data_IF_770003556853
#
_entry.id   IF_770003556853
#
_cell.length_a   1.000
_cell.length_b   1.000
_cell.length_c   1.000
_cell.angle_alpha   90.00
_cell.angle_beta   90.00
_cell.angle_gamma   90.00
#
_symmetry.space_group_name_H-M   'P 1'
#
loop_
_entity.id
_entity.type
_entity.pdbx_description
1 polymer ?
#
# COMPACT_ATOMS: atom_id res chain seq x y z
N UNK A 1 0.30 1.41 -36.29
CA UNK A 1 1.71 1.06 -36.13
C UNK A 1 2.24 1.72 -35.36
N UNK A 2 2.63 1.18 -33.83
CA UNK A 2 3.48 1.95 -33.38
C UNK A 2 4.14 0.73 -32.32
N UNK A 3 5.56 0.35 -32.54
CA UNK A 3 6.21 -1.17 -32.48
C UNK A 3 6.66 -0.29 -31.02
N UNK A 4 6.62 -1.38 -30.11
CA UNK A 4 7.79 -1.66 -29.01
C UNK A 4 8.52 -0.84 -28.38
N UNK A 5 8.01 0.19 -28.01
CA UNK A 5 9.38 0.38 -26.87
C UNK A 5 8.95 0.31 -25.49
N UNK A 6 9.74 -1.02 -24.87
CA UNK A 6 9.56 -1.35 -23.97
C UNK A 6 10.79 0.00 -23.30
N UNK A 7 10.33 0.61 -22.16
CA UNK A 7 11.37 2.21 -22.02
C UNK A 7 12.35 1.15 -20.99
N UNK A 8 13.67 1.79 -21.44
CA UNK A 8 14.70 1.22 -20.86
C UNK A 8 14.96 2.35 -19.90
N UNK A 9 14.97 1.25 -18.81
CA UNK A 9 14.91 1.44 -17.50
C UNK A 9 15.90 2.93 -16.98
N UNK A 10 14.90 3.52 -16.76
CA UNK A 10 15.62 5.06 -16.59
C UNK A 10 16.69 5.05 -15.07
N UNK A 11 17.79 5.22 -15.21
CA UNK A 11 18.50 5.18 -13.81
C UNK A 11 17.78 5.85 -12.96
N UNK A 12 16.73 6.73 -12.66
CA UNK A 12 15.60 7.45 -11.96
C UNK A 12 14.91 6.52 -11.31
N UNK A 13 14.63 4.85 -11.93
CA UNK A 13 13.63 3.78 -11.43
C UNK A 13 14.17 2.98 -10.42
N UNK A 14 15.88 3.05 -10.41
CA UNK A 14 16.60 2.26 -9.39
C UNK A 14 16.23 2.70 -7.88
N UNK A 15 15.84 2.30 -6.84
CA UNK A 15 15.28 2.67 -5.48
C UNK A 15 16.59 3.20 -5.23
N UNK A 16 17.76 2.57 -5.17
CA UNK A 16 19.16 2.62 -4.53
C UNK A 16 19.33 3.93 -5.07
N UNK A 17 19.69 4.70 -6.24
CA UNK A 17 19.94 5.37 -6.91
C UNK A 17 19.20 6.87 -6.40
N UNK A 18 18.00 6.55 -6.85
CA UNK A 18 17.47 7.63 -6.40
C UNK A 18 16.47 8.31 -4.99
N UNK A 19 16.63 7.15 -4.29
CA UNK A 19 16.96 7.07 -2.53
C UNK A 19 18.06 8.11 -2.16
N UNK A 20 19.15 7.91 -2.59
CA UNK A 20 20.92 8.26 -2.61
C UNK A 20 20.91 10.05 -3.03
N UNK A 21 20.16 9.96 -4.27
CA UNK A 21 20.40 11.52 -4.89
C UNK A 21 18.66 12.13 -4.16
N UNK A 22 17.78 11.81 -3.56
CA UNK A 22 16.77 12.30 -2.81
C UNK A 22 15.86 12.74 -3.88
N UNK A 23 15.61 12.05 -5.11
CA UNK A 23 15.09 12.48 -6.42
C UNK A 23 13.29 11.38 -6.77
N UNK A 24 13.20 10.64 -5.74
CA UNK A 24 12.51 9.30 -6.19
C UNK A 24 11.08 10.31 -6.52
N UNK A 25 10.74 9.61 -7.74
CA UNK A 25 9.22 10.34 -7.88
C UNK A 25 8.49 9.21 -8.19
N UNK A 26 7.10 9.53 -7.40
CA UNK A 26 6.74 10.61 -6.93
C UNK A 26 6.40 10.80 -5.31
N UNK A 27 7.87 10.54 -4.71
CA UNK A 27 8.05 10.21 -3.20
C UNK A 27 8.66 11.77 -2.93
N UNK A 28 9.27 12.33 -3.69
CA UNK A 28 9.89 13.58 -3.34
C UNK A 28 8.60 14.59 -3.28
N UNK A 29 7.84 14.33 -4.72
CA UNK A 29 6.93 15.46 -4.27
C UNK A 29 5.68 15.60 -3.19
N UNK A 30 5.78 14.43 -2.86
CA UNK A 30 4.65 13.84 -1.79
C UNK A 30 5.35 14.50 -0.40
N UNK A 31 6.70 14.45 -0.03
CA UNK A 31 7.47 15.16 1.00
C UNK A 31 7.18 16.40 0.53
N UNK A 32 7.69 17.25 -0.13
CA UNK A 32 7.36 18.73 -0.50
C UNK A 32 5.59 18.84 0.34
N UNK A 33 5.17 18.46 -0.70
CA UNK A 33 3.51 18.81 -0.09
C UNK A 33 3.11 18.96 1.14
N UNK A 34 3.72 17.09 1.79
CA UNK A 34 3.19 17.21 3.31
C UNK A 34 4.00 17.89 4.17
N UNK A 35 5.48 18.44 3.70
CA UNK A 35 6.24 19.50 4.71
C UNK A 35 5.25 20.25 4.52
N UNK A 36 4.59 21.13 3.55
CA UNK A 36 4.03 22.42 3.30
C UNK A 36 2.74 22.16 4.35
N UNK A 37 2.41 20.67 4.17
CA UNK A 37 0.95 21.05 5.58
C UNK A 37 1.34 21.07 6.41
N UNK A 38 2.11 20.62 6.96
CA UNK A 38 2.77 20.21 8.38
C UNK A 38 3.05 21.93 8.85
N UNK A 39 3.73 22.94 7.78
CA UNK A 39 4.11 23.90 8.28
C UNK A 39 2.70 24.81 8.05
N UNK A 40 1.89 24.56 7.41
CA UNK A 40 0.51 25.26 7.06
C UNK A 40 -0.02 25.25 8.31
N UNK A 41 -0.24 24.38 8.66
CA UNK A 41 -1.15 23.49 9.17
C UNK A 41 -1.00 23.72 11.13
N UNK A 42 -0.13 22.74 11.09
CA UNK A 42 0.35 22.47 12.41
C UNK A 42 0.47 23.33 13.33
N UNK A 43 -0.05 23.97 14.73
CA UNK A 43 0.58 24.82 15.55
C UNK A 43 1.07 24.36 16.44
N UNK A 44 2.51 23.75 16.20
CA UNK A 44 3.13 23.35 17.21
C UNK A 44 3.45 24.11 18.47
N UNK A 45 3.72 22.94 19.66
CA UNK A 45 3.09 22.72 21.04
C UNK A 45 1.88 22.25 21.35
N UNK A 46 1.15 22.44 20.52
CA UNK A 46 -0.27 21.72 20.92
C UNK A 46 -0.55 20.52 20.03
N UNK A 47 -0.49 20.58 18.51
CA UNK A 47 -0.34 19.25 17.76
C UNK A 47 0.33 18.27 17.12
N UNK A 48 0.10 17.19 17.36
CA UNK A 48 0.63 16.23 17.39
C UNK A 48 1.08 15.16 16.34
N UNK A 49 2.25 14.97 15.62
CA UNK A 49 1.70 14.31 13.88
C UNK A 49 3.14 12.87 14.84
N UNK A 50 2.25 12.22 13.96
CA UNK A 50 3.55 10.26 13.36
C UNK A 50 3.69 10.58 11.86
N UNK A 51 4.79 9.82 11.91
CA UNK A 51 4.96 9.57 10.24
C UNK A 51 5.29 7.84 10.31
N UNK A 52 4.49 6.93 9.13
CA UNK A 52 4.41 5.74 9.26
C UNK A 52 5.02 5.76 7.90
N UNK A 53 5.45 4.67 7.15
CA UNK A 53 6.28 4.48 6.04
C UNK A 53 5.41 3.07 5.76
N UNK A 54 5.37 2.69 4.17
CA UNK A 54 4.54 1.11 4.07
C UNK A 54 5.83 0.09 4.89
N UNK A 55 6.73 0.40 4.25
CA UNK A 55 8.14 -0.25 4.57
C UNK A 55 9.40 0.68 5.37
N UNK A 56 10.10 -0.95 5.25
CA UNK A 56 11.53 -0.48 6.03
C UNK A 56 12.06 0.75 5.19
N UNK A 57 12.92 1.96 6.22
CA UNK A 57 13.44 2.63 5.73
C UNK A 57 14.82 2.75 5.52
N UNK A 58 15.92 2.82 4.05
CA UNK A 58 17.09 2.66 4.14
C UNK A 58 17.90 3.99 4.50
N UNK A 59 19.07 3.28 4.69
CA UNK A 59 20.22 4.39 5.30
C UNK A 59 21.20 4.79 4.41
N UNK A 60 21.35 3.79 3.56
CA UNK A 60 22.43 4.33 2.40
C UNK A 60 22.37 3.24 1.32
N UNK A 61 22.90 3.34 0.05
CA UNK A 61 22.55 2.67 -1.25
C UNK A 61 22.89 1.12 -1.08
N UNK A 62 23.19 0.62 -0.37
CA UNK A 62 23.71 -0.85 -0.01
C UNK A 62 22.66 -1.27 1.16
N UNK A 63 22.26 -0.71 1.61
CA UNK A 63 21.26 -1.13 2.75
C UNK A 63 20.03 -1.61 1.97
N UNK A 64 19.82 -2.71 2.15
CA UNK A 64 18.18 -3.76 1.98
C UNK A 64 17.35 -3.78 3.20
N UNK A 65 16.00 -3.53 2.90
CA UNK A 65 15.18 -3.13 3.42
C UNK A 65 13.83 -4.07 3.65
N UNK A 66 13.28 -3.83 4.63
CA UNK A 66 11.86 -5.25 4.64
C UNK A 66 10.83 -4.39 4.44
N UNK A 67 10.12 -5.10 3.80
CA UNK A 67 8.69 -4.54 3.34
C UNK A 67 7.64 -5.09 4.69
N UNK A 68 8.17 -4.55 6.13
CA UNK A 68 7.24 -4.59 7.03
C UNK A 68 7.03 -2.97 7.48
N UNK A 69 5.52 -2.95 7.44
CA UNK A 69 5.36 -0.94 7.76
C UNK A 69 6.49 -0.97 8.75
N UNK A 70 6.42 0.56 8.99
CA UNK A 70 7.86 1.17 9.67
C UNK A 70 7.24 2.82 10.04
N UNK A 71 7.43 2.29 11.84
CA UNK A 71 7.33 3.61 12.24
C UNK A 71 8.41 4.61 12.52
N UNK A 72 7.68 5.56 11.26
CA UNK A 72 9.22 6.68 11.28
C UNK A 72 9.26 7.50 12.33
N UNK A 73 8.40 7.72 12.57
CA UNK A 73 8.08 8.94 14.04
C UNK A 73 7.20 8.79 15.00
N UNK A 74 6.83 8.17 15.85
CA UNK A 74 5.80 8.40 16.78
C UNK A 74 5.12 9.97 17.26
N UNK A 75 4.02 9.94 18.19
CA UNK A 75 3.68 11.26 17.88
C UNK A 75 4.99 12.19 18.71
N UNK A 76 5.14 13.36 18.14
CA UNK A 76 5.77 14.32 18.15
C UNK A 76 5.01 15.79 17.89
N UNK A 77 5.69 16.45 18.87
CA UNK A 77 5.16 18.46 18.58
C UNK A 77 6.61 19.07 17.88
N UNK A 78 7.54 18.07 18.28
CA UNK A 78 8.97 18.89 17.60
C UNK A 78 8.93 19.25 16.09
N UNK A 79 8.61 20.06 15.75
CA UNK A 79 9.04 20.47 14.42
C UNK A 79 9.51 20.20 13.20
N UNK A 80 10.98 20.49 14.04
CA UNK A 80 12.61 20.13 13.55
C UNK A 80 12.15 17.93 13.17
N UNK A 81 11.60 17.71 13.96
CA UNK A 81 11.77 16.36 14.03
C UNK A 81 10.54 15.77 12.98
N UNK A 82 9.76 16.86 13.00
CA UNK A 82 8.73 16.02 12.08
C UNK A 82 9.02 16.37 10.91
N UNK A 83 9.51 17.64 10.42
CA UNK A 83 9.98 18.16 9.07
C UNK A 83 11.22 17.02 8.71
N UNK A 84 11.96 16.87 9.81
CA UNK A 84 13.23 15.57 8.99
C UNK A 84 12.48 14.46 9.14
N UNK A 85 11.66 13.92 9.45
CA UNK A 85 10.97 12.35 9.56
C UNK A 85 10.51 12.35 7.96
N UNK A 86 9.61 13.12 7.44
CA UNK A 86 9.19 13.28 6.55
C UNK A 86 10.13 13.39 4.82
N UNK A 87 11.28 14.47 5.59
CA UNK A 87 12.05 14.76 4.69
C UNK A 87 13.02 13.65 4.03
N UNK A 88 13.03 12.82 5.06
CA UNK A 88 14.16 11.63 5.24
C UNK A 88 13.38 10.32 4.41
N UNK A 89 11.95 10.48 4.62
CA UNK A 89 11.56 9.10 3.66
C UNK A 89 11.74 8.99 2.61
N UNK A 90 12.56 7.56 2.39
CA UNK A 90 12.96 6.73 1.08
C UNK A 90 12.03 6.12 0.60
N UNK A 91 11.79 6.01 -0.69
CA UNK A 91 10.99 4.30 -1.40
C UNK A 91 11.57 3.01 -0.93
N UNK A 92 10.94 2.28 -0.87
CA UNK A 92 11.33 0.47 -0.95
C UNK A 92 12.60 0.25 -1.57
N UNK A 93 13.48 -0.29 -0.62
CA UNK A 93 14.43 -0.59 -1.32
C UNK A 93 14.88 -2.44 -1.29
N UNK A 94 14.71 -3.16 -1.60
CA UNK A 94 14.43 -4.63 -1.30
C UNK A 94 15.94 -4.82 -1.89
N UNK A 95 16.57 -6.17 -1.48
CA UNK A 95 17.89 -6.74 -1.74
C UNK A 95 18.46 -6.68 -3.27
N UNK A 96 19.61 -6.87 -3.47
CA UNK A 96 19.68 -6.95 -4.96
C UNK A 96 19.99 -8.58 -5.04
N UNK A 97 19.26 -9.14 -6.51
CA UNK A 97 18.70 -10.55 -6.38
C UNK A 97 20.17 -11.29 -6.48
N UNK A 98 20.09 -12.44 -5.53
CA UNK A 98 21.65 -13.25 -5.57
C UNK A 98 20.99 -14.30 -6.36
N UNK A 99 20.10 -14.77 -6.98
CA UNK A 99 19.55 -16.00 -7.10
C UNK A 99 19.53 -17.36 -5.97
N UNK A 100 19.21 -16.96 -5.30
CA UNK A 100 18.53 -17.98 -3.80
C UNK A 100 17.41 -17.60 -3.10
N UNK A 101 17.11 -18.67 -2.37
CA UNK A 101 15.72 -18.54 -2.12
C UNK A 101 15.43 -17.87 -1.18
N UNK A 102 15.46 -16.59 -1.34
CA UNK A 102 15.03 -15.48 -0.09
C UNK A 102 13.98 -14.82 -0.14
N UNK A 103 13.23 -14.85 0.87
CA UNK A 103 11.69 -14.17 0.74
C UNK A 103 11.70 -13.21 1.02
N UNK A 104 11.13 -12.25 -0.12
CA UNK A 104 10.86 -10.79 -0.61
C UNK A 104 11.19 -10.82 -1.77
N UNK A 105 10.50 -9.51 -2.90
CA UNK A 105 11.57 -8.59 -3.52
C UNK A 105 12.46 -8.53 -3.61
N UNK A 106 13.14 -8.04 -4.92
CA UNK A 106 14.53 -8.56 -5.30
C UNK A 106 14.74 -7.22 -6.07
N UNK A 107 15.98 -6.39 -6.69
CA UNK A 107 16.79 -5.77 -7.73
C UNK A 107 17.26 -6.96 -8.83
N UNK A 108 16.70 -6.93 -10.11
CA UNK A 108 17.41 -7.28 -10.73
C UNK A 108 18.11 -6.14 -11.74
N UNK A 109 19.50 -6.86 -11.92
CA UNK A 109 20.56 -5.98 -13.40
C UNK A 109 20.56 -6.78 -14.25
N UNK A 110 21.14 -6.32 -15.22
CA UNK A 110 21.72 -7.11 -16.39
C UNK A 110 22.88 -6.28 -17.07
N UNK A 111 23.95 -6.77 -17.36
CA UNK A 111 24.92 -6.51 -18.35
C UNK A 111 26.37 -6.51 -17.20
N UNK A 112 27.54 -5.31 -17.73
CA UNK A 112 28.47 -5.48 -17.79
C UNK A 112 28.81 -3.92 -18.43
N UNK A 113 28.94 -2.44 -17.82
CA UNK A 113 28.59 -2.51 -16.15
C UNK A 113 26.91 -2.77 -16.00
N UNK A 114 26.44 -3.29 -14.62
CA UNK A 114 25.35 -3.92 -13.97
C UNK A 114 24.43 -2.65 -14.33
N UNK A 115 22.93 -2.69 -15.14
CA UNK A 115 22.12 -1.75 -15.25
C UNK A 115 20.91 -2.47 -14.80
N UNK A 116 20.40 -1.11 -13.76
CA UNK A 116 18.77 -1.53 -13.56
C UNK A 116 17.70 -2.25 -14.72
N UNK A 117 17.07 -3.18 -14.26
CA UNK A 117 16.21 -3.88 -14.75
C UNK A 117 14.76 -3.40 -14.23
N UNK A 118 14.44 -4.02 -13.25
CA UNK A 118 13.26 -3.72 -12.07
C UNK A 118 12.99 -4.39 -11.06
N UNK A 119 12.44 -4.36 -10.25
CA UNK A 119 12.20 -5.12 -9.07
C UNK A 119 11.54 -6.81 -9.72
N UNK A 120 11.77 -7.87 -8.80
CA UNK A 120 11.49 -9.22 -9.14
C UNK A 120 10.99 -9.78 -7.91
N UNK A 121 10.11 -11.04 -7.84
CA UNK A 121 9.82 -11.81 -6.65
C UNK A 121 10.99 -13.07 -7.48
N UNK A 122 12.21 -13.27 -6.98
CA UNK A 122 13.70 -14.33 -7.18
C UNK A 122 13.27 -15.54 -6.79
N UNK A 123 12.13 -15.82 -5.47
CA UNK A 123 11.57 -17.18 -5.24
C UNK A 123 10.74 -17.93 -6.28
N UNK A 124 9.58 -16.73 -6.21
CA UNK A 124 8.19 -17.08 -7.19
C UNK A 124 8.98 -17.48 -8.62
N UNK A 125 9.79 -16.75 -9.13
CA UNK A 125 9.97 -16.71 -10.66
C UNK A 125 11.23 -18.18 -10.54
N UNK A 126 12.16 -18.73 -9.60
CA UNK A 126 12.68 -19.44 -9.37
C UNK A 126 11.76 -21.07 -9.50
N UNK A 127 10.78 -20.99 -8.49
CA UNK A 127 9.97 -22.00 -8.37
C UNK A 127 8.44 -22.37 -9.37
N UNK A 128 8.48 -21.38 -10.08
CA UNK A 128 7.06 -21.51 -11.04
C UNK A 128 8.12 -22.10 -12.42
N UNK A 129 9.19 -21.83 -12.32
CA UNK A 129 9.95 -22.33 -13.26
C UNK A 129 10.25 -23.79 -12.83
N UNK A 130 10.38 -24.56 -11.78
CA UNK A 130 10.23 -25.50 -11.74
C UNK A 130 8.92 -25.77 -11.29
N UNK A 131 8.16 -25.68 -11.69
CA UNK A 131 6.17 -26.33 -11.82
C UNK A 131 6.37 -26.93 -10.38
N UNK A 132 6.62 -26.21 -9.19
CA UNK A 132 6.40 -26.02 -7.79
C UNK A 132 4.49 -25.55 -7.85
N UNK A 133 3.48 -26.46 -7.40
CA UNK A 133 2.26 -25.94 -7.66
C UNK A 133 2.42 -25.22 -6.01
N UNK A 134 3.44 -25.37 -4.63
CA UNK A 134 3.40 -24.59 -3.46
C UNK A 134 4.36 -23.02 -3.78
N UNK A 135 4.29 -23.03 -5.21
CA UNK A 135 5.23 -21.72 -5.08
C UNK A 135 4.38 -20.41 -4.49
N UNK A 136 4.35 -20.15 -3.57
CA UNK A 136 3.83 -19.38 -2.50
C UNK A 136 4.43 -17.63 -2.54
N UNK A 137 3.59 -16.70 -3.54
CA UNK A 137 3.80 -15.54 -3.87
C UNK A 137 4.20 -14.28 -2.77
N UNK A 138 3.27 -14.94 -1.34
CA UNK A 138 3.20 -14.04 -0.18
C UNK A 138 4.22 -13.42 -0.06
N UNK A 139 5.44 -13.54 0.26
CA UNK A 139 6.76 -13.12 0.50
C UNK A 139 6.88 -11.76 -0.39
N UNK A 140 6.53 -11.65 -1.52
CA UNK A 140 6.93 -10.67 -2.83
C UNK A 140 6.24 -9.33 -2.06
N UNK A 141 5.05 -9.16 -2.55
CA UNK A 141 4.62 -8.48 -2.87
C UNK A 141 4.57 -7.20 -1.03
N UNK A 142 4.45 -5.35 -1.52
CA UNK A 142 5.31 -4.91 -0.14
C UNK A 142 3.96 -3.81 0.00
N UNK A 143 2.65 -3.86 -0.25
CA UNK A 143 1.74 -2.87 -0.16
C UNK A 143 0.95 -3.93 1.12
N UNK A 144 1.43 -3.12 2.19
CA UNK A 144 0.57 -3.40 3.05
C UNK A 144 0.01 -2.23 4.50
N UNK A 145 -1.41 -2.09 3.67
CA UNK A 145 -2.20 -1.27 3.70
C UNK A 145 -2.30 -1.20 4.98
N UNK A 146 -2.90 -2.44 5.78
CA UNK A 146 -3.41 -2.82 6.78
C UNK A 146 -2.63 -2.71 8.15
N UNK A 147 -1.28 -2.90 7.69
CA UNK A 147 -0.16 -3.09 8.57
C UNK A 147 -0.26 -1.74 9.00
N UNK A 148 0.27 -0.50 8.21
CA UNK A 148 -0.12 0.84 8.27
C UNK A 148 -1.07 1.70 8.79
N UNK A 149 -2.17 1.14 8.69
CA UNK A 149 -3.15 1.40 9.55
C UNK A 149 -3.26 0.95 10.94
N UNK A 150 -2.93 -0.13 11.38
CA UNK A 150 -2.24 -0.95 12.62
C UNK A 150 -1.32 0.19 13.05
N UNK A 151 -0.22 0.36 12.72
CA UNK A 151 0.52 1.30 13.17
C UNK A 151 0.19 2.50 13.48
N UNK A 152 -0.87 3.34 12.63
CA UNK A 152 -1.06 4.37 12.70
C UNK A 152 -2.02 4.52 14.43
N UNK A 153 -2.51 3.09 14.48
CA UNK A 153 -3.88 3.28 15.59
C UNK A 153 -2.56 3.14 16.85
N UNK A 154 -1.37 2.31 17.03
CA UNK A 154 -0.42 2.02 17.64
C UNK A 154 0.51 3.51 18.00
N UNK A 155 0.08 4.52 17.18
CA UNK A 155 0.67 5.93 17.00
C UNK A 155 -0.57 6.61 18.18
N UNK A 156 -1.46 6.44 17.88
CA UNK A 156 -2.49 7.13 18.41
C UNK A 156 -2.70 6.39 19.61
N UNK A 157 -2.56 5.34 20.01
CA UNK A 157 -2.12 4.74 21.55
C UNK A 157 -1.14 4.99 22.19
N UNK A 158 -0.20 5.82 21.78
CA UNK A 158 0.75 6.53 22.29
C UNK A 158 2.13 6.24 22.32
N UNK A 159 2.21 5.47 21.10
CA UNK A 159 3.75 5.22 20.66
C UNK A 159 4.72 5.72 20.87
N UNK A 160 5.95 5.21 21.77
CA UNK A 160 7.29 6.28 21.89
C UNK A 160 7.03 6.91 22.79
N UNK A 161 5.76 7.98 23.87
CA UNK A 161 5.49 8.45 24.59
C UNK A 161 4.14 8.93 24.75
N UNK A 162 3.42 8.12 25.83
CA UNK A 162 2.17 8.03 26.15
C UNK A 162 1.93 9.86 26.73
N UNK A 163 2.70 10.63 27.11
CA UNK A 163 2.50 11.74 27.54
C UNK A 163 2.06 12.87 26.20
N UNK A 164 2.32 11.90 24.91
CA UNK A 164 1.95 13.15 23.69
C UNK A 164 1.00 12.60 23.33
N UNK A 165 -0.36 11.81 24.21
CA UNK A 165 -1.51 11.57 23.79
C UNK A 165 -2.48 12.72 24.56
N UNK A 166 -3.26 13.20 23.67
CA UNK A 166 -4.59 13.83 23.91
C UNK A 166 -5.70 13.80 23.59
N UNK A 167 -6.48 13.22 25.13
CA UNK A 167 -7.63 12.39 24.86
C UNK A 167 -8.82 13.24 24.08
N UNK A 168 -8.52 14.54 24.17
CA UNK A 168 -9.48 15.81 23.71
C UNK A 168 -9.22 15.84 22.42
N UNK A 169 -8.54 15.50 21.93
CA UNK A 169 -8.05 15.97 20.33
C UNK A 169 -8.97 15.50 19.21
N UNK A 170 -8.72 16.34 17.96
CA UNK A 170 -9.70 16.11 16.72
C UNK A 170 -8.37 14.75 16.07
N UNK A 171 -8.96 13.44 15.87
CA UNK A 171 -7.78 12.61 15.58
C UNK A 171 -7.92 12.49 14.17
N UNK A 172 -6.90 12.39 13.55
CA UNK A 172 -6.72 12.66 11.77
C UNK A 172 -5.59 12.12 11.20
N UNK A 173 -5.99 10.94 10.35
CA UNK A 173 -5.08 9.70 9.11
C UNK A 173 -5.32 10.23 8.49
N UNK A 174 -4.27 10.92 7.34
CA UNK A 174 -3.74 11.10 5.99
C UNK A 174 -3.08 9.94 5.62
N UNK A 175 -3.63 8.98 4.62
CA UNK A 175 -3.32 8.04 4.06
C UNK A 175 -3.13 8.03 2.20
N UNK A 176 -1.70 8.11 2.30
CA UNK A 176 -1.35 7.54 0.77
C UNK A 176 -0.73 6.72 0.51
N UNK A 177 -1.97 6.11 -1.08
CA UNK A 177 -1.31 4.91 -1.25
C UNK A 177 -1.53 5.18 -3.21
N UNK A 178 -0.16 3.91 -3.58
CA UNK A 178 -0.35 4.49 -5.29
C UNK A 178 -0.75 3.05 -5.58
N UNK A 179 -1.24 2.09 -5.08
CA UNK A 179 -1.72 0.87 -5.94
C UNK A 179 -2.57 0.13 -4.79
N UNK A 180 -3.36 -1.34 -5.16
CA UNK A 180 -3.94 -2.26 -4.16
C UNK A 180 -2.80 -2.51 -2.91
N UNK A 181 -4.03 -2.65 -1.76
CA UNK A 181 -3.35 -3.99 -0.96
C UNK A 181 -2.66 -5.21 -1.60
N UNK A 182 -1.65 -5.67 -1.23
CA UNK A 182 -1.35 -7.15 -1.69
C UNK A 182 -0.46 -7.71 -0.72
N UNK A 183 0.30 -7.24 0.48
CA UNK A 183 0.57 -7.93 1.46
C UNK A 183 -0.03 -7.56 2.76
N UNK A 184 0.17 -8.55 3.96
CA UNK A 184 -0.67 -8.20 5.01
C UNK A 184 0.45 -8.42 6.26
N UNK A 185 0.39 -8.26 7.29
CA UNK A 185 1.51 -8.05 8.42
C UNK A 185 1.29 -10.03 8.91
N UNK A 186 2.71 -10.18 8.87
CA UNK A 186 3.23 -11.56 8.92
C UNK A 186 2.87 -12.37 10.80
N UNK A 187 2.25 -13.70 10.45
CA UNK A 187 1.47 -14.24 12.10
C UNK A 187 2.01 -15.56 11.89
N UNK A 188 1.66 -16.74 12.84
CA UNK A 188 2.39 -17.92 13.00
C UNK A 188 2.29 -18.65 11.89
N UNK A 189 0.62 -18.37 11.55
CA UNK A 189 0.33 -19.32 10.62
C UNK A 189 0.59 -18.71 9.37
N UNK A 190 0.35 -17.50 9.07
CA UNK A 190 0.87 -17.16 7.48
C UNK A 190 2.15 -16.25 8.10
N UNK A 191 3.70 -16.87 8.06
CA UNK A 191 5.02 -16.23 8.31
C UNK A 191 5.36 -15.29 7.37
N UNK A 192 4.79 -15.13 6.00
CA UNK A 192 4.50 -14.09 4.87
C UNK A 192 3.35 -12.83 4.53
N UNK A 193 2.20 -13.25 5.67
CA UNK A 193 0.73 -12.66 5.54
C UNK A 193 0.29 -13.40 4.70
N UNK A 194 -1.00 -12.81 4.32
CA UNK A 194 -2.27 -13.54 3.41
C UNK A 194 -1.90 -13.25 2.46
N UNK A 195 -1.98 -14.50 1.62
CA UNK A 195 -1.98 -14.40 0.11
C UNK A 195 -2.54 -16.03 -0.66
N UNK A 196 -4.06 -15.46 -0.34
CA UNK A 196 -4.73 -17.45 -0.78
C UNK A 196 -4.62 -17.03 -2.45
N UNK A 197 -4.46 -18.89 -2.28
CA UNK A 197 -3.99 -19.06 -3.40
C UNK A 197 -5.24 -18.93 -5.09
N UNK A 198 -6.38 -18.28 -4.75
CA UNK A 198 -8.00 -17.72 -5.40
C UNK A 198 -6.71 -15.78 -6.19
N UNK A 199 -5.71 -15.67 -5.36
CA UNK A 199 -5.43 -13.96 -5.65
C UNK A 199 -4.16 -13.88 -6.41
N UNK A 200 -3.72 -14.85 -6.27
CA UNK A 200 -2.62 -15.21 -7.90
C UNK A 200 -2.29 -16.66 -8.93
N UNK A 201 -3.11 -17.50 -8.06
CA UNK A 201 -3.22 -18.75 -9.47
C UNK A 201 -4.25 -18.57 -10.88
N UNK A 202 -5.02 -18.03 -10.18
CA UNK A 202 -6.19 -17.51 -11.09
C UNK A 202 -5.75 -16.69 -12.41
N UNK A 203 -4.57 -16.13 -12.32
CA UNK A 203 -4.08 -14.99 -13.35
C UNK A 203 -2.82 -15.37 -13.43
N UNK A 204 -2.45 -16.88 -13.89
CA UNK A 204 -1.43 -17.89 -14.85
C UNK A 204 -2.72 -18.07 -15.96
N UNK A 205 -2.91 -17.46 -17.23
CA UNK A 205 -3.35 -18.17 -18.09
C UNK A 205 -3.25 -19.38 -18.33
N UNK A 206 -3.89 -19.90 -18.28
CA UNK A 206 -3.83 -21.68 -18.85
C UNK A 206 -3.52 -21.96 -20.68
N UNK A 207 -3.60 -20.78 -21.49
CA UNK A 207 -3.26 -21.13 -22.42
C UNK A 207 -2.18 -21.18 -22.96
N UNK A 208 -1.06 -20.27 -22.24
CA UNK A 208 0.38 -20.78 -21.91
C UNK A 208 0.75 -21.89 -20.95
N UNK A 209 -0.14 -23.09 -20.54
CA UNK A 209 0.07 -23.67 -20.09
C UNK A 209 1.33 -24.95 -20.97
N UNK A 210 1.16 -24.98 -22.13
CA UNK A 210 2.12 -25.72 -23.40
C UNK A 210 3.62 -24.74 -23.52
N UNK A 211 3.51 -23.11 -23.05
CA UNK A 211 4.52 -22.56 -23.03
C UNK A 211 5.03 -21.86 -22.07
N UNK A 212 4.82 -22.47 -20.69
CA UNK A 212 5.06 -22.16 -19.41
C UNK A 212 7.10 -23.15 -19.51
N UNK A 213 7.18 -23.44 -20.63
CA UNK A 213 8.71 -23.33 -21.04
C UNK A 213 9.57 -21.78 -21.05
N UNK A 214 8.63 -20.83 -21.63
CA UNK A 214 8.97 -19.62 -21.56
C UNK A 214 8.92 -19.00 -20.25
N UNK A 215 9.90 -18.31 -19.72
CA UNK A 215 9.37 -16.66 -18.76
C UNK A 215 7.98 -16.17 -18.92
N UNK A 216 7.66 -16.22 -17.57
CA UNK A 216 6.20 -15.37 -17.70
C UNK A 216 6.09 -14.06 -18.67
N UNK A 217 5.79 -13.79 -19.75
CA UNK A 217 5.47 -12.93 -20.39
C UNK A 217 5.14 -11.28 -19.81
N UNK A 218 5.36 -10.47 -19.90
CA UNK A 218 4.67 -9.54 -19.24
C UNK A 218 3.24 -8.95 -19.31
N UNK A 219 2.46 -8.71 -18.84
CA UNK A 219 2.30 -8.30 -17.86
C UNK A 219 2.26 -9.66 -16.67
N UNK A 220 3.36 -9.17 -15.73
CA UNK A 220 3.01 -10.60 -14.58
C UNK A 220 1.54 -10.22 -14.00
N UNK A 221 1.42 -11.58 -13.66
CA UNK A 221 0.09 -12.02 -12.46
C UNK A 221 0.09 -10.79 -11.22
N UNK A 222 -0.97 -10.16 -11.09
CA UNK A 222 -0.95 -9.33 -9.87
C UNK A 222 -1.16 -9.96 -8.49
N UNK A 223 0.08 -10.31 -7.70
CA UNK A 223 0.46 -11.08 -6.88
C UNK A 223 -0.45 -10.66 -5.94
N UNK A 224 -1.14 -11.45 -4.91
CA UNK A 224 -1.65 -11.40 -3.27
C UNK A 224 -2.89 -10.21 -4.00
N UNK A 225 -3.43 -9.77 -4.90
CA UNK A 225 -4.59 -9.10 -5.06
C UNK A 225 -6.09 -9.69 -4.88
N UNK A 226 -6.87 -8.85 -4.23
CA UNK A 226 -8.49 -9.18 -4.40
C UNK A 226 -8.93 -8.90 -5.68
N UNK A 227 -9.45 -10.48 -5.75
CA UNK A 227 -10.46 -10.76 -7.32
C UNK A 227 -11.72 -10.15 -7.33
N UNK A 228 -12.04 -9.74 -6.07
CA UNK A 228 -13.77 -9.22 -5.60
C UNK A 228 -13.65 -8.30 -4.59
N UNK A 229 -13.12 -7.32 -4.79
CA UNK A 229 -12.74 -5.97 -4.08
C UNK A 229 -14.31 -5.21 -3.74
N UNK A 230 -15.89 -5.83 -4.16
CA UNK A 230 -16.73 -5.48 -3.28
C UNK A 230 -17.36 -6.65 -2.63
N UNK A 231 -16.62 -7.72 -2.38
CA UNK A 231 -16.80 -8.94 -0.71
C UNK A 231 -15.80 -8.29 0.03
N UNK A 232 -16.37 -8.68 0.91
CA UNK A 232 -15.27 -8.31 2.62
C UNK A 232 -15.58 -10.31 3.14
N UNK A 233 -14.66 -10.42 3.05
CA UNK A 233 -14.51 -12.32 4.09
C UNK A 233 -13.46 -11.99 5.48
N UNK A 234 -14.62 -12.69 6.12
CA UNK A 234 -13.60 -12.90 7.45
C UNK A 234 -12.61 -14.10 7.72
N UNK A 235 -11.53 -13.96 8.51
CA UNK A 235 -10.10 -14.46 8.89
C UNK A 235 -10.68 -16.59 8.34
N UNK A 236 -11.53 -16.25 8.33
CA UNK A 236 -12.32 -17.97 8.59
C UNK A 236 -12.98 -18.00 7.40
N UNK A 237 -13.41 -17.87 6.79
CA UNK A 237 -13.98 -17.88 5.33
C UNK A 237 -13.06 -18.47 4.54
N UNK A 238 -13.89 -19.36 4.05
CA UNK A 238 -13.41 -20.77 2.94
C UNK A 238 -14.51 -20.48 1.32
N UNK A 239 -13.85 -20.88 0.53
CA UNK A 239 -14.64 -21.21 -0.74
C UNK A 239 -13.84 -22.76 -1.60
N UNK A 240 -14.50 -23.35 -2.15
CA UNK A 240 -13.89 -23.98 -3.22
C UNK A 240 -13.59 -23.47 -3.79
N UNK A 241 -11.85 -23.87 -4.33
CA UNK A 241 -11.29 -23.45 -5.53
C UNK A 241 -10.59 -24.35 -6.50
N UNK A 242 -10.77 -24.43 -7.54
CA UNK A 242 -10.25 -25.41 -8.42
C UNK A 242 -8.88 -24.20 -8.95
N UNK A 243 -8.11 -25.51 -8.45
CA UNK A 243 -6.42 -24.83 -8.87
C UNK A 243 -6.25 -25.35 -9.99
N UNK A 244 -6.13 -23.98 -11.14
CA UNK A 244 -5.91 -23.99 -12.70
C UNK A 244 -4.51 -24.60 -12.79
N UNK A 245 -3.30 -25.04 -12.34
CA UNK A 245 -2.66 -26.20 -12.48
C UNK A 245 -2.59 -27.53 -12.49
N UNK A 246 -3.27 -28.16 -10.80
CA UNK A 246 -3.33 -29.13 -10.74
C UNK A 246 -5.14 -29.99 -11.00
N UNK A 247 -6.12 -29.05 -11.13
CA UNK A 247 -7.44 -29.34 -12.10
C UNK A 247 -7.94 -29.81 -10.38
N UNK A 248 -7.41 -30.21 -9.52
CA UNK A 248 -7.76 -30.37 -7.79
C UNK A 248 -8.48 -28.93 -6.96
N UNK A 249 -9.87 -29.95 -6.81
CA UNK A 249 -10.79 -28.94 -6.30
C UNK A 249 -10.36 -29.07 -4.71
N UNK A 250 -9.81 -27.57 -4.50
CA UNK A 250 -9.71 -27.75 -2.58
C UNK A 250 -10.14 -26.45 -1.94
N UNK A 251 -10.23 -26.86 -0.71
CA UNK A 251 -11.15 -25.97 -0.07
C UNK A 251 -10.39 -24.52 0.51
N UNK A 252 -9.46 -23.42 -0.01
CA UNK A 252 -9.05 -22.59 0.18
C UNK A 252 -9.58 -21.07 1.46
N UNK A 253 -8.86 -20.60 2.22
CA UNK A 253 -9.23 -19.62 2.68
C UNK A 253 -9.50 -18.40 1.48
N UNK A 254 -10.04 -17.37 2.10
CA UNK A 254 -10.68 -16.33 1.09
C UNK A 254 -10.44 -15.17 1.26
N UNK A 255 -9.77 -15.17 2.52
CA UNK A 255 -9.12 -13.48 3.11
C UNK A 255 -7.98 -13.69 2.84
N UNK A 256 -8.56 -11.74 2.90
CA UNK A 256 -6.93 -11.37 1.73
C UNK A 256 -6.02 -10.09 2.12
N UNK A 257 -5.20 -9.11 1.47
CA UNK A 257 -4.58 -8.00 1.92
C UNK A 257 -5.71 -7.01 1.49
N UNK A 258 -6.89 -7.17 1.24
CA UNK A 258 -7.84 -6.08 0.66
C UNK A 258 -8.78 -6.17 2.41
N UNK A 259 -9.14 -7.42 2.52
CA UNK A 259 -9.85 -7.89 4.01
C UNK A 259 -9.22 -7.38 5.02
N UNK A 260 -8.10 -7.43 5.41
CA UNK A 260 -7.09 -7.00 6.22
C UNK A 260 -6.94 -5.95 6.51
N UNK A 261 -7.08 -5.21 5.15
CA UNK A 261 -6.53 -3.41 5.10
C UNK A 261 -7.71 -3.13 5.71
N UNK A 262 -9.23 -3.89 5.48
CA UNK A 262 -10.67 -3.03 5.73
C UNK A 262 -10.62 -3.23 7.22
N UNK A 263 -10.19 -4.39 8.14
CA UNK A 263 -10.51 -4.86 9.43
C UNK A 263 -9.48 -3.78 10.11
N UNK A 264 -8.31 -3.13 9.70
CA UNK A 264 -7.56 -2.39 10.33
C UNK A 264 -7.90 -0.90 10.13
N UNK A 265 -8.62 -0.67 8.81
CA UNK A 265 -9.46 0.59 8.69
C UNK A 265 -10.37 0.76 9.72
N UNK A 266 -11.30 -0.58 10.00
CA UNK A 266 -12.65 -0.20 11.26
C UNK A 266 -12.28 0.16 12.40
N UNK A 267 -11.32 -0.92 12.68
CA UNK A 267 -10.68 -0.44 14.25
C UNK A 267 -9.81 0.49 14.29
N UNK A 268 -9.16 1.87 13.02
CA UNK A 268 -8.31 2.77 13.10
C UNK A 268 -9.69 3.63 13.54
N UNK A 269 -10.64 3.63 12.44
CA UNK A 269 -11.60 4.54 12.60
C UNK A 269 -12.60 4.37 13.72
N UNK A 270 -12.88 3.23 14.10
CA UNK A 270 -13.28 3.58 15.67
C UNK A 270 -12.50 3.39 17.15
N UNK A 271 -11.28 3.65 16.61
CA UNK A 271 -10.41 3.34 17.93
C UNK A 271 -10.65 4.43 18.87
N UNK A 272 -11.51 5.47 18.71
CA UNK A 272 -11.60 6.43 19.75
C UNK A 272 -13.11 6.71 19.64
N UNK A 273 -13.31 7.31 20.94
CA UNK A 273 -14.69 7.52 21.54
C UNK A 273 -15.55 8.86 21.03
N UNK A 274 -16.74 8.70 20.50
CA UNK A 274 -17.25 9.76 19.62
C UNK A 274 -17.14 9.83 18.54
N UNK A 275 -16.65 11.06 17.97
CA UNK A 275 -16.70 11.10 16.62
C UNK A 275 -15.51 9.95 15.84
N UNK A 276 -14.53 9.15 16.40
CA UNK A 276 -13.68 8.51 16.14
C UNK A 276 -12.71 9.20 15.72
N UNK A 277 -11.48 8.47 14.32
CA UNK A 277 -10.49 9.16 13.50
C UNK A 277 -10.97 9.32 12.18
N UNK A 278 -10.89 10.54 11.89
CA UNK A 278 -11.76 10.85 10.84
C UNK A 278 -10.00 10.59 9.56
N UNK A 279 -10.34 9.45 8.64
CA UNK A 279 -9.06 8.67 7.77
C UNK A 279 -9.67 9.78 6.19
N UNK A 280 -8.96 10.83 6.30
CA UNK A 280 -8.61 10.68 4.41
C UNK A 280 -7.67 9.88 3.66
N UNK A 281 -8.36 9.54 2.42
CA UNK A 281 -7.02 8.50 1.75
C UNK A 281 -7.09 9.11 0.43
N UNK A 282 -5.56 9.02 0.07
CA UNK A 282 -5.30 9.96 -1.37
C UNK A 282 -4.75 8.65 -2.38
N UNK A 283 -5.43 8.40 -3.42
CA UNK A 283 -4.94 7.38 -4.78
C UNK A 283 -4.15 8.32 -5.66
N UNK A 284 -2.44 7.75 -5.37
CA UNK A 284 -1.54 8.50 -6.26
C UNK A 284 -1.54 7.69 -7.18
N UNK A 285 -1.39 8.23 -8.80
CA UNK A 285 -0.89 7.91 -9.82
C UNK A 285 -1.59 6.65 -10.33
N UNK A 286 -1.84 6.63 -11.47
CA UNK A 286 -2.56 5.84 -12.48
C UNK A 286 -2.38 4.42 -12.22
N UNK A 287 -1.35 4.03 -11.15
CA UNK A 287 -1.98 2.68 -10.67
C UNK A 287 -2.81 2.60 -10.01
N UNK A 288 -3.38 3.37 -9.28
CA UNK A 288 -5.12 3.37 -8.01
C UNK A 288 -5.51 2.70 -8.77
N UNK A 289 -5.75 3.01 -10.55
CA UNK A 289 -7.05 2.77 -11.10
C UNK A 289 -6.77 1.51 -12.29
N UNK A 290 -5.65 0.93 -11.69
CA UNK A 290 -5.76 -0.24 -12.60
C UNK A 290 -6.20 -1.52 -11.91
N UNK A 291 -7.39 -2.22 -12.74
CA UNK A 291 -7.80 -3.14 -12.28
C UNK A 291 -6.80 -4.55 -12.31
N UNK A 292 -7.30 -5.66 -11.04
CA UNK A 292 -6.48 -7.07 -11.81
C UNK A 292 -7.41 -7.68 -13.01
N UNK A 293 -6.92 -8.48 -13.53
CA UNK A 293 -7.37 -8.99 -14.68
C UNK A 293 -7.86 -10.35 -13.73
N UNK A 294 -8.96 -9.92 -14.88
CA UNK A 294 -10.10 -10.97 -13.85
C UNK A 294 -11.01 -10.18 -12.91
N UNK A 295 -10.73 -8.97 -12.40
CA UNK A 295 -11.46 -8.20 -11.12
C UNK A 295 -12.82 -7.46 -11.88
N UNK A 296 -14.21 -8.38 -11.36
CA UNK A 296 -14.80 -7.23 -11.80
C UNK A 296 -15.06 -5.52 -12.16
N UNK A 297 -15.64 -4.96 -12.43
CA UNK A 297 -15.51 -3.78 -12.24
C UNK A 297 -16.57 -3.25 -11.93
N UNK A 298 -15.99 -2.09 -10.45
CA UNK A 298 -17.18 -1.69 -8.87
C UNK A 298 -17.21 -0.47 -9.62
N UNK A 299 -18.57 0.85 -9.33
CA UNK A 299 -18.60 1.91 -9.87
C UNK A 299 -18.58 2.31 -7.90
N UNK A 300 -18.47 3.42 -8.32
CA UNK A 300 -17.44 4.55 -7.21
C UNK A 300 -17.44 5.79 -7.46
N UNK A 301 -17.50 6.59 -6.34
CA UNK A 301 -17.84 8.01 -6.31
C UNK A 301 -16.47 8.99 -5.94
N UNK A 302 -15.49 9.47 -6.98
CA UNK A 302 -14.82 10.08 -5.90
C UNK A 302 -14.78 12.09 -6.85
N UNK A 303 -14.23 12.43 -5.57
CA UNK A 303 -14.58 13.68 -5.30
C UNK A 303 -13.94 14.72 -6.17
N UNK A 304 -13.10 14.41 -7.37
CA UNK A 304 -11.95 15.77 -8.04
C UNK A 304 -13.08 15.63 -9.29
N UNK A 305 -13.62 14.39 -9.32
CA UNK A 305 -14.33 14.82 -11.17
C UNK A 305 -15.30 14.09 -11.32
N UNK A 306 -16.27 14.54 -11.68
CA UNK A 306 -17.29 13.79 -12.52
C UNK A 306 -17.74 12.15 -11.79
N UNK A 307 -19.40 12.21 -11.31
CA UNK A 307 -19.84 11.59 -11.19
C UNK A 307 -19.76 10.30 -10.73
N UNK A 308 -20.29 8.97 -10.56
CA UNK A 308 -19.91 7.60 -10.60
C UNK A 308 -19.11 7.09 -11.76
N UNK A 309 -18.04 6.29 -11.12
CA UNK A 309 -17.18 6.04 -12.07
C UNK A 309 -16.70 4.72 -11.77
N UNK A 310 -16.19 3.88 -12.73
CA UNK A 310 -15.53 2.57 -12.28
C UNK A 310 -13.87 2.77 -11.80
N UNK A 311 -14.23 1.84 -10.71
CA UNK A 311 -12.70 1.56 -10.12
C UNK A 311 -11.99 0.58 -9.81
N UNK A 312 -10.55 0.73 -9.66
CA UNK A 312 -10.01 -0.05 -9.27
C UNK A 312 -10.00 -0.48 -8.33
N UNK A 313 -9.42 -2.13 -7.62
CA UNK A 313 -9.40 -2.84 -6.42
C UNK A 313 -8.77 -2.00 -5.62
N UNK A 314 -7.58 -0.98 -5.82
CA UNK A 314 -6.89 0.10 -4.75
C UNK A 314 -8.05 1.24 -4.62
N UNK A 315 -8.38 1.51 -5.68
CA UNK A 315 -9.37 3.00 -5.56
C UNK A 315 -10.35 2.64 -4.40
N UNK A 316 -11.19 1.45 -4.88
CA UNK A 316 -12.10 0.95 -4.48
C UNK A 316 -11.95 0.46 -2.71
N UNK A 317 -10.91 -0.29 -1.98
CA UNK A 317 -10.26 -0.08 -0.91
C UNK A 317 -9.88 1.21 -0.08
N UNK A 318 -9.64 2.33 -0.82
CA UNK A 318 -9.14 3.66 -0.61
C UNK A 318 -10.35 4.55 -0.13
N UNK A 319 -11.48 4.70 -1.31
CA UNK A 319 -12.88 4.69 -0.84
C UNK A 319 -13.46 4.34 0.73
N UNK A 320 -13.67 2.99 0.88
CA UNK A 320 -14.18 2.39 1.66
C UNK A 320 -13.07 3.16 3.04
N UNK A 321 -11.83 3.09 2.93
CA UNK A 321 -11.18 3.24 4.26
C UNK A 321 -11.68 4.81 4.68
N UNK A 322 -12.01 5.51 3.89
CA UNK A 322 -11.96 7.12 4.22
C UNK A 322 -13.68 7.32 4.42
N UNK A 323 -14.48 6.48 4.05
CA UNK A 323 -15.77 6.62 3.87
C UNK A 323 -16.98 5.61 4.77
N UNK A 324 -16.61 4.63 4.99
CA UNK A 324 -17.17 3.55 5.45
C UNK A 324 -16.61 2.74 6.52
N UNK A 325 -15.29 2.79 7.07
CA UNK A 325 -14.76 2.13 7.50
C UNK A 325 -15.43 2.37 9.25
N UNK A 326 -15.67 1.51 9.85
CA UNK A 326 -15.96 1.42 11.38
C UNK A 326 -17.39 1.76 11.27
N UNK A 327 -17.93 2.13 10.91
CA UNK A 327 -19.25 2.25 10.77
C UNK A 327 -20.57 0.94 11.77
N UNK A 328 -20.10 0.04 11.06
CA UNK A 328 -20.52 -0.58 12.20
C UNK A 328 -19.99 -1.07 13.41
N UNK A 329 -19.10 -0.60 13.95
CA UNK A 329 -18.59 -0.76 15.06
C UNK A 329 -18.55 1.09 15.56
N UNK A 330 -18.73 2.09 15.03
CA UNK A 330 -19.51 3.34 15.58
C UNK A 330 -20.11 4.28 14.71
N UNK A 331 -21.39 3.56 14.63
CA UNK A 331 -22.22 4.97 13.86
C UNK A 331 -21.99 6.41 13.60
N UNK A 332 -21.35 6.74 14.94
CA UNK A 332 -21.65 8.44 14.84
C UNK A 332 -19.55 8.79 14.52
N UNK A 333 -18.64 7.88 13.81
CA UNK A 333 -17.58 8.08 12.85
C UNK A 333 -18.04 9.55 12.42
N UNK A 334 -17.20 10.67 12.61
CA UNK A 334 -16.98 11.76 11.17
C UNK A 334 -15.97 11.32 10.46
N UNK A 335 -16.78 10.90 9.01
CA UNK A 335 -15.74 10.34 8.21
C UNK A 335 -14.99 10.67 7.18
N UNK A 336 -14.13 10.83 7.01
CA UNK A 336 -13.18 11.71 5.87
C UNK A 336 -13.66 11.36 4.50
N UNK A 337 -12.65 12.05 3.16
CA UNK A 337 -13.15 12.09 1.78
C UNK A 337 -11.56 10.92 0.94
N UNK A 338 -11.91 10.38 0.14
CA UNK A 338 -11.16 9.92 -1.06
C UNK A 338 -11.17 10.80 -1.98
N UNK A 339 -9.53 11.05 -2.26
CA UNK A 339 -9.32 11.88 -3.50
C UNK A 339 -8.30 11.06 -4.35
N UNK A 340 -8.15 11.35 -5.59
CA UNK A 340 -7.53 11.32 -6.43
C UNK A 340 -6.56 12.05 -7.31
N UNK A 341 -5.22 11.91 -7.04
CA UNK A 341 -4.08 12.28 -7.33
C UNK A 341 -3.37 12.17 -8.45
N UNK A 342 -3.96 12.52 -9.78
CA UNK A 342 -2.73 11.91 -10.72
C UNK A 342 -1.61 12.58 -11.26
N UNK A 343 -0.94 13.50 -9.99
CA UNK A 343 0.13 14.12 -10.28
C UNK A 343 0.14 14.93 -9.32
N UNK A 344 1.53 16.04 -8.72
CA UNK A 344 2.10 16.32 -8.14
C UNK A 344 0.75 17.75 -7.86
N UNK A 345 0.09 18.37 -8.79
CA UNK A 345 -0.29 19.80 -8.89
C UNK A 345 -1.94 19.52 -7.88
N UNK A 346 -2.32 18.24 -8.32
CA UNK A 346 -3.30 17.72 -8.15
C UNK A 346 -3.42 17.40 -6.75
N UNK A 347 -2.00 16.82 -6.41
CA UNK A 347 -1.96 16.35 -4.91
C UNK A 347 -1.73 17.57 -3.86
N UNK A 348 -1.14 18.50 -4.23
CA UNK A 348 -1.09 19.82 -3.77
C UNK A 348 -2.43 20.34 -3.17
N UNK A 349 -3.37 20.24 -4.11
CA UNK A 349 -4.67 20.92 -4.39
C UNK A 349 -5.25 20.32 -3.05
N UNK A 350 -5.35 19.16 -3.08
CA UNK A 350 -6.13 18.05 -2.46
C UNK A 350 -5.03 17.84 -0.72
N UNK A 351 -4.01 18.34 -0.62
CA UNK A 351 -3.67 18.54 0.60
C UNK A 351 -4.62 19.78 1.08
N UNK A 352 -4.22 20.88 0.66
CA UNK A 352 -5.02 22.16 1.11
C UNK A 352 -6.61 21.68 1.76
N UNK A 353 -7.04 21.08 0.94
CA UNK A 353 -8.54 21.01 0.96
C UNK A 353 -8.83 19.93 2.36
N UNK A 354 -7.77 19.24 2.60
CA UNK A 354 -7.86 18.46 3.99
C UNK A 354 -7.61 19.36 4.96
N UNK A 355 -6.47 20.60 4.98
CA UNK A 355 -6.16 21.24 5.40
C UNK A 355 -7.13 22.31 6.08
N UNK A 356 -8.13 22.66 5.08
CA UNK A 356 -9.30 24.00 5.32
C UNK A 356 -10.47 22.79 6.15
N UNK A 357 -10.45 21.79 5.78
CA UNK A 357 -11.32 20.72 6.72
C UNK A 357 -11.03 20.42 7.68
N UNK A 358 -9.87 20.29 7.78
CA UNK A 358 -9.59 19.84 9.59
C UNK A 358 -9.83 21.04 10.52
N UNK A 359 -9.01 22.06 9.58
CA UNK A 359 -9.28 23.65 10.38
C UNK A 359 -10.75 23.96 10.63
N UNK A 360 -11.83 23.23 9.79
CA UNK A 360 -13.17 24.05 9.99
C UNK A 360 -13.86 23.17 11.41
N UNK A 361 -13.26 21.80 11.00
CA UNK A 361 -13.66 20.50 12.36
C UNK A 361 -12.89 20.99 13.95
N UNK A 362 -11.91 21.74 13.39
CA UNK A 362 -11.31 22.34 15.29
C UNK A 362 -12.12 23.27 15.12
N UNK A 363 -12.69 24.10 14.66
CA UNK A 363 -13.43 25.50 14.97
C UNK A 363 -14.84 25.27 15.00
N UNK A 364 -15.51 24.04 15.69
CA UNK A 364 -16.90 23.43 16.08
C UNK A 364 -16.51 23.00 16.96
#
# INVERSE_FOLDING_TARGET
GDSSNSPTPDTGDDPRVCNAADNCQPLRAVKDVAIDFVESLIYFGYDRVAVVAMTGQATDISSAVTRVPYPVLPLSFNEANIINAIDDLKVFQPRICDKTYTPGECLEYFGDPPVFNRPICQIFQLQINAYDPNSDPSSCPSSNIGGMLQLAQNAYSGSGDESNQRTESLWVSVLLASGAANSTTATDEFPNGFCPENTWLGSLNMDDVEHVKAPLSPPLPKLCRDPYPDTRHDPGDTASYTNPLSEVVEVVNIYDADDFARDMADQLAALKSGDGVTIYTIGLGNGVRTQSNGTPTTPCVVETTTGDRQCGEAEYLLRYIARDAGNDLNPTINHGEYFFAPNNLTLQNIFEIIAQNISTKISE
#
